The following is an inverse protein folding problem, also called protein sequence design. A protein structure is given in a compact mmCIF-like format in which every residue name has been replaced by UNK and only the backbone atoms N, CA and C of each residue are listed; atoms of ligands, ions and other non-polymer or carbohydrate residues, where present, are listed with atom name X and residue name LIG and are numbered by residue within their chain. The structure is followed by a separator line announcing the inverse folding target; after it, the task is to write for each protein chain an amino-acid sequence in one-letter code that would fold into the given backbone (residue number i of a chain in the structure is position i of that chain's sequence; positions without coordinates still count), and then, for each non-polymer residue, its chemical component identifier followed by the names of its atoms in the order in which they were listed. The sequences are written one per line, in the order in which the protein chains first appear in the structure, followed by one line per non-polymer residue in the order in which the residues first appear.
data_IF_578262217760
#
_entry.id   IF_578262217760
#
_cell.length_a   1.000
_cell.length_b   1.000
_cell.length_c   1.000
_cell.angle_alpha   90.00
_cell.angle_beta   90.00
_cell.angle_gamma   90.00
#
_symmetry.space_group_name_H-M   'P 1'
#
loop_
_entity.id
_entity.type
_entity.pdbx_description
1 polymer ?
#
# COMPACT_ATOMS: atom_id res chain seq x y z
N UNK A 1 -2.52 -12.78 17.84
CA UNK A 1 -3.04 -12.02 16.81
C UNK A 1 -3.25 -12.17 16.62
N UNK A 2 -4.02 -12.24 15.67
CA UNK A 2 -4.42 -11.76 15.60
C UNK A 2 -4.76 -11.12 14.87
N UNK A 3 -5.58 -11.89 14.22
CA UNK A 3 -5.31 -11.33 12.89
C UNK A 3 -5.93 -10.98 12.72
N UNK A 4 -6.00 -9.71 11.91
CA UNK A 4 -7.41 -9.30 11.47
C UNK A 4 -6.57 -9.68 10.27
N UNK A 5 -7.70 -10.15 9.55
CA UNK A 5 -7.60 -10.21 8.07
C UNK A 5 -8.17 -9.11 7.34
N UNK A 6 -7.78 -8.82 5.98
CA UNK A 6 -7.93 -8.41 4.84
C UNK A 6 -7.61 -6.70 4.70
N UNK A 7 -8.05 -5.39 4.95
CA UNK A 7 -7.33 -4.29 4.67
C UNK A 7 -6.72 -3.93 5.54
N UNK A 8 -6.08 -4.38 6.99
CA UNK A 8 -5.53 -3.86 7.91
C UNK A 8 -4.43 -3.89 7.66
N UNK A 9 -3.17 -3.42 8.34
CA UNK A 9 -2.13 -3.37 8.30
C UNK A 9 -1.88 -4.85 8.81
N UNK A 10 -0.71 -5.60 8.07
CA UNK A 10 -0.24 -6.34 8.09
C UNK A 10 0.93 -6.32 9.25
N UNK A 11 2.06 -5.37 8.69
CA UNK A 11 3.04 -4.96 9.34
C UNK A 11 3.67 -3.44 9.30
N UNK A 12 4.04 -3.09 10.33
CA UNK A 12 4.25 -1.58 10.34
C UNK A 12 5.88 -1.76 11.10
N UNK A 13 6.71 -1.14 10.21
CA UNK A 13 8.03 -0.89 10.82
C UNK A 13 8.42 0.43 10.54
N UNK A 14 9.18 1.41 11.13
CA UNK A 14 9.66 2.53 11.65
C UNK A 14 10.63 2.51 11.38
N UNK A 15 11.02 3.60 10.47
CA UNK A 15 12.52 3.87 9.84
C UNK A 15 13.06 5.28 10.17
N UNK A 16 14.07 5.14 10.18
CA UNK A 16 15.17 6.69 10.31
C UNK A 16 14.29 7.53 11.23
N UNK A 17 14.44 7.13 12.38
CA UNK A 17 14.01 8.04 13.92
C UNK A 17 12.57 8.11 13.11
N UNK A 18 12.01 7.34 13.10
CA UNK A 18 10.65 7.19 13.41
C UNK A 18 9.79 8.03 12.48
N UNK A 19 10.48 8.80 11.60
CA UNK A 19 10.10 9.85 10.73
C UNK A 19 9.19 8.98 9.23
N UNK A 20 9.67 7.84 9.11
CA UNK A 20 9.56 6.68 7.50
C UNK A 20 8.68 5.77 8.64
N UNK A 21 7.98 5.16 7.48
CA UNK A 21 7.25 3.59 7.99
C UNK A 21 7.10 3.51 7.18
N UNK A 22 7.31 1.94 6.92
CA UNK A 22 6.79 0.99 6.31
C UNK A 22 5.72 0.42 6.50
N UNK A 23 4.73 0.20 5.47
CA UNK A 23 3.29 -0.60 6.11
C UNK A 23 3.10 -1.78 5.12
N UNK A 24 2.90 -3.05 5.53
CA UNK A 24 2.77 -3.80 4.32
C UNK A 24 0.62 -4.44 4.76
N UNK A 25 0.41 -4.56 3.61
CA UNK A 25 -0.86 -4.33 3.33
C UNK A 25 -1.58 -5.64 2.53
N UNK A 26 -2.06 -6.27 2.34
CA UNK A 26 -3.14 -7.38 1.73
C UNK A 26 -4.41 -6.76 0.51
N UNK A 27 -3.83 -6.44 -0.69
CA UNK A 27 -4.47 -6.54 -1.62
C UNK A 27 -5.90 -7.62 -1.52
N UNK A 28 -7.11 -7.04 -1.58
CA UNK A 28 -8.08 -7.65 -1.36
C UNK A 28 -9.48 -7.01 -2.45
N UNK A 29 -10.73 -7.73 -2.78
CA UNK A 29 -11.34 -7.79 -3.29
C UNK A 29 -11.95 -6.12 -3.15
N UNK A 30 -11.95 -5.49 -1.73
CA UNK A 30 -11.99 -4.23 -1.46
C UNK A 30 -11.19 -2.87 -1.80
N UNK A 31 -10.18 -3.17 -2.25
CA UNK A 31 -9.13 -2.69 -2.58
C UNK A 31 -9.68 -1.75 -4.04
N UNK A 32 -9.67 -0.51 -3.47
CA UNK A 32 -9.81 0.52 -4.75
C UNK A 32 -8.64 0.49 -5.76
N UNK A 33 -9.07 0.97 -7.12
CA UNK A 33 -8.16 0.99 -7.77
C UNK A 33 -7.48 -0.23 -8.45
N UNK A 34 -8.02 -1.53 -8.34
CA UNK A 34 -7.54 -3.23 -8.62
C UNK A 34 -7.38 -2.87 -10.33
N UNK A 35 -6.02 -3.35 -10.88
CA UNK A 35 -5.77 -3.34 -12.19
C UNK A 35 -5.51 -1.59 -12.65
N UNK A 36 -5.31 -0.76 -11.95
CA UNK A 36 -5.12 0.58 -12.63
C UNK A 36 -4.06 0.56 -12.09
N UNK A 37 -3.03 1.06 -13.02
CA UNK A 37 -1.28 1.16 -13.24
C UNK A 37 -1.17 2.44 -12.06
N UNK A 38 -0.11 2.22 -11.52
CA UNK A 38 -0.04 2.86 -10.37
C UNK A 38 0.72 4.83 -10.87
N UNK A 39 1.00 4.77 -12.00
CA UNK A 39 0.84 6.25 -12.59
C UNK A 39 -0.72 6.98 -13.02
N UNK A 40 -1.41 6.31 -12.46
CA UNK A 40 -2.91 6.65 -12.98
C UNK A 40 -3.56 6.77 -12.18
N UNK A 41 -3.06 6.09 -10.56
CA UNK A 41 -3.92 6.40 -9.12
C UNK A 41 -3.76 7.53 -8.82
N UNK A 42 -5.08 8.03 -7.94
CA UNK A 42 -4.33 9.04 -7.37
C UNK A 42 -4.55 8.90 -5.71
N UNK A 43 -2.86 8.20 -5.45
CA UNK A 43 -2.23 8.80 -4.35
C UNK A 43 -1.92 9.80 -3.84
N UNK A 44 -2.01 9.53 -2.49
CA UNK A 44 -1.67 10.98 -1.73
C UNK A 44 -0.19 11.37 -1.51
N UNK A 45 0.14 12.58 -1.37
CA UNK A 45 1.32 12.38 -1.61
C UNK A 45 2.12 11.81 -0.02
N UNK A 46 3.84 12.08 -0.06
CA UNK A 46 4.41 11.92 0.61
C UNK A 46 4.51 9.93 0.94
N UNK A 47 4.11 9.45 -0.32
CA UNK A 47 4.21 7.81 -0.06
C UNK A 47 4.43 6.98 -1.01
N UNK A 48 5.15 6.10 -1.32
CA UNK A 48 5.83 5.15 -2.29
C UNK A 48 5.15 3.94 -1.84
N UNK A 49 4.60 3.33 -2.98
CA UNK A 49 4.55 2.10 -3.49
C UNK A 49 5.54 1.58 -3.60
N UNK A 50 6.12 1.05 -2.43
CA UNK A 50 7.53 0.22 -2.28
C UNK A 50 8.04 -1.28 -3.17
N UNK A 51 7.14 -2.16 -2.82
CA UNK A 51 7.15 -3.57 -3.06
C UNK A 51 5.72 -3.92 -3.50
N UNK A 52 6.16 -4.98 -4.47
CA UNK A 52 4.37 -5.76 -4.87
C UNK A 52 5.08 -7.04 -4.81
N UNK A 53 4.51 -8.31 -3.79
CA UNK A 53 4.92 -9.29 -4.10
C UNK A 53 3.42 -10.08 -4.20
N UNK A 54 3.83 -10.96 -5.62
CA UNK A 54 2.89 -11.52 -6.33
C UNK A 54 3.24 -13.22 -6.45
N UNK A 55 2.62 -14.52 -5.77
CA UNK A 55 2.85 -15.49 -6.01
C UNK A 55 4.56 -15.58 -5.89
N UNK A 56 4.79 -15.42 -4.58
CA UNK A 56 6.23 -15.96 -4.34
C UNK A 56 7.04 -15.48 -4.69
N UNK A 57 6.70 -14.30 -5.51
CA UNK A 57 7.81 -13.00 -6.65
C UNK A 57 7.70 -11.51 -6.01
N UNK A 58 8.83 -10.91 -5.94
CA UNK A 58 8.91 -9.71 -5.18
C UNK A 58 9.44 -8.48 -6.20
N UNK A 59 8.67 -7.59 -6.53
CA UNK A 59 8.86 -6.75 -7.31
C UNK A 59 8.94 -5.16 -6.84
N UNK A 60 9.83 -4.43 -7.29
CA UNK A 60 9.79 -3.27 -6.92
C UNK A 60 9.26 -2.39 -8.09
N UNK A 61 7.93 -1.92 -8.02
CA UNK A 61 7.19 -1.35 -9.08
C UNK A 61 7.09 -0.39 -9.99
N UNK A 62 6.94 -0.09 -11.06
CA UNK A 62 7.02 0.71 -11.93
C UNK A 62 5.40 1.54 -11.75
N UNK A 63 5.95 2.60 -12.61
CA UNK A 63 4.38 3.12 -13.02
C UNK A 63 3.29 2.44 -13.56
N UNK A 64 4.23 1.30 -14.24
CA UNK A 64 2.69 0.50 -14.99
C UNK A 64 2.46 -0.95 -14.70
N UNK A 65 2.87 -0.49 -13.30
CA UNK A 65 2.43 -2.02 -12.61
C UNK A 65 0.86 -1.41 -12.08
N UNK A 66 -0.08 -2.65 -11.42
CA UNK A 66 -0.81 -2.20 -10.42
C UNK A 66 -0.58 -3.62 -9.48
N UNK A 67 -1.95 -3.33 -8.64
CA UNK A 67 -2.33 -4.33 -7.81
C UNK A 67 -3.27 -5.22 -7.97
N UNK A 68 -3.18 -6.26 -7.82
CA UNK A 68 -4.02 -7.36 -8.02
C UNK A 68 -4.79 -8.11 -6.41
N UNK A 69 -5.70 -9.04 -6.69
CA UNK A 69 -5.91 -9.47 -5.24
C UNK A 69 -5.49 -10.65 -5.11
N UNK A 70 -4.94 -10.30 -3.71
CA UNK A 70 -4.06 -11.39 -2.95
C UNK A 70 -2.34 -11.35 -3.34
N UNK A 71 -2.40 -9.63 -3.55
CA UNK A 71 -0.80 -9.62 -3.73
C UNK A 71 -0.76 -8.99 -2.12
N UNK A 72 0.36 -8.96 -1.75
CA UNK A 72 1.06 -8.00 -0.77
C UNK A 72 2.08 -6.75 -0.92
N UNK A 73 1.41 -5.75 -0.40
CA UNK A 73 1.95 -4.23 -1.11
C UNK A 73 2.89 -3.68 0.02
N UNK A 74 4.27 -3.01 0.01
CA UNK A 74 4.80 -2.39 0.70
C UNK A 74 4.31 -1.03 0.86
N UNK A 75 4.09 -0.26 1.23
CA UNK A 75 4.04 1.34 1.77
C UNK A 75 5.05 1.79 2.24
N UNK A 76 5.41 2.53 1.98
CA UNK A 76 6.62 3.37 2.58
C UNK A 76 5.74 4.99 2.66
N UNK A 77 5.81 5.15 3.96
CA UNK A 77 5.00 7.09 3.72
C UNK A 77 5.79 7.39 5.39
N UNK A 78 5.25 8.70 5.58
CA UNK A 78 6.19 9.44 6.72
C UNK A 78 5.05 9.54 7.70
N UNK A 79 5.85 9.09 8.97
CA UNK A 79 5.12 8.52 10.16
C UNK A 79 3.92 10.07 10.88
N UNK A 80 3.65 10.69 10.03
CA UNK A 80 2.86 11.67 9.96
C UNK A 80 1.63 11.51 9.61
N UNK A 81 1.28 10.37 9.01
CA UNK A 81 0.28 10.10 8.34
C UNK A 81 -0.18 8.62 9.16
N UNK A 82 -1.72 8.62 8.91
CA UNK A 82 -1.83 7.50 9.53
C UNK A 82 -2.60 6.58 8.79
N UNK A 83 -2.42 5.35 8.63
CA UNK A 83 -3.32 4.80 7.54
C UNK A 83 -3.62 3.56 7.95
N UNK A 84 -5.25 3.21 7.95
CA UNK A 84 -5.20 1.64 9.16
C UNK A 84 -5.98 0.89 7.85
N UNK A 85 -5.40 1.02 6.36
CA UNK A 85 -6.25 0.18 5.34
C UNK A 85 -5.61 0.76 4.47
N UNK A 86 -5.54 -0.56 3.34
CA UNK A 86 -4.96 0.20 2.05
C UNK A 86 -5.84 1.01 1.59
N UNK A 87 -7.15 1.55 1.11
CA UNK A 87 -7.69 2.39 0.54
C UNK A 87 -7.18 3.39 1.19
N UNK A 88 -6.81 3.59 2.24
CA UNK A 88 -6.42 4.80 2.94
C UNK A 88 -5.15 5.57 2.15
N UNK A 89 -4.88 4.91 1.01
CA UNK A 89 -3.93 5.88 0.45
C UNK A 89 -3.70 6.77 -0.64
N UNK A 90 -5.49 5.93 -0.95
CA UNK A 90 -6.09 7.39 -2.15
C UNK A 90 -6.04 8.50 -1.49
N UNK A 91 -6.16 9.18 -2.41
CA UNK A 91 -6.61 10.58 -1.70
C UNK A 91 -7.33 11.98 -2.39
N UNK A 92 -6.97 11.30 -4.24
CA UNK A 92 -7.33 12.52 -4.97
C UNK A 92 -8.88 12.59 -5.09
N UNK A 93 -9.75 11.09 -5.52
CA UNK A 93 -10.39 11.45 -5.84
C UNK A 93 -11.72 12.43 -5.57
N UNK A 94 -11.98 12.60 -4.60
CA UNK A 94 -12.98 12.83 -4.34
C UNK A 94 -13.01 14.27 -4.44
N UNK A 95 -13.28 14.31 -4.79
CA UNK A 95 -13.12 15.22 -5.06
C UNK A 95 -13.86 14.74 -5.82
#
# INVERSE_FOLDING_TARGET
MQNRQGEGVLTLHRLVDERVEALEFRVTQSTRYLGVALKDMPLKPNLLVALISRRDKVLVPSGSDYFAVDDTVVIVTKSDRSFNALNDIFGGGQK
#
